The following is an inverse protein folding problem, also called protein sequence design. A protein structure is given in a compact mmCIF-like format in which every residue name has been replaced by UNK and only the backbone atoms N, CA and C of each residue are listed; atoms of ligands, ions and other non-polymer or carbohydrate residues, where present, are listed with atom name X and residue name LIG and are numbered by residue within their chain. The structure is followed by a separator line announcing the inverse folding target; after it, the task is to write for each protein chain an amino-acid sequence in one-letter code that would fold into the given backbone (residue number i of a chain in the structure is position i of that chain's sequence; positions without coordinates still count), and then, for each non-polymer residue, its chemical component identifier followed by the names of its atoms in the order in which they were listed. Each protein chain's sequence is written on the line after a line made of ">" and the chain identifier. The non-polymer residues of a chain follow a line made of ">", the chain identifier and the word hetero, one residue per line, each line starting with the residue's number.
data_IF_199558681607
#
_entry.id   IF_199558681607
#
_cell.length_a   1.000
_cell.length_b   1.000
_cell.length_c   1.000
_cell.angle_alpha   90.00
_cell.angle_beta   90.00
_cell.angle_gamma   90.00
#
_symmetry.space_group_name_H-M   'P 1'
#
loop_
_entity.id
_entity.type
_entity.pdbx_description
1 polymer ?
#
# COMPACT_ATOMS: atom_id res chain seq x y z
N UNK A 1 7.83 53.48 -38.70
CA UNK A 1 6.61 52.56 -38.03
C UNK A 1 6.57 50.89 -38.31
N UNK A 2 6.10 50.71 -39.78
CA UNK A 2 6.14 49.65 -39.76
C UNK A 2 7.00 48.52 -39.79
N UNK A 3 8.35 48.66 -39.48
CA UNK A 3 9.49 47.89 -39.36
C UNK A 3 9.03 47.51 -37.41
N UNK A 4 8.42 48.09 -36.92
CA UNK A 4 8.05 47.75 -35.50
C UNK A 4 7.07 47.14 -35.29
N UNK A 5 6.03 46.78 -36.26
CA UNK A 5 4.64 46.27 -36.79
C UNK A 5 5.20 44.80 -37.25
N UNK A 6 6.09 45.02 -37.75
CA UNK A 6 6.55 43.90 -38.63
C UNK A 6 7.38 42.91 -37.68
N UNK A 7 8.55 43.26 -36.88
CA UNK A 7 9.28 42.79 -36.04
C UNK A 7 7.78 41.88 -35.10
N UNK A 8 7.27 42.85 -34.51
CA UNK A 8 6.21 42.16 -33.88
C UNK A 8 5.32 41.00 -34.11
N UNK A 9 4.79 41.09 -35.60
CA UNK A 9 4.29 39.80 -36.08
C UNK A 9 4.87 38.83 -36.32
N UNK A 10 6.41 38.97 -36.62
CA UNK A 10 7.12 38.23 -36.97
C UNK A 10 8.11 37.20 -35.23
N UNK A 11 7.58 37.99 -34.19
CA UNK A 11 7.99 37.63 -32.89
C UNK A 11 7.59 36.13 -32.47
N UNK A 12 8.65 35.30 -32.86
CA UNK A 12 8.61 33.64 -32.06
C UNK A 12 9.21 33.77 -30.94
N UNK A 13 9.84 34.95 -30.20
CA UNK A 13 10.16 35.00 -28.83
C UNK A 13 9.13 35.16 -27.33
N UNK A 14 7.90 35.25 -28.35
CA UNK A 14 6.39 34.53 -26.98
C UNK A 14 6.96 33.35 -26.08
N UNK A 15 7.71 33.69 -25.07
CA UNK A 15 7.75 32.76 -23.75
C UNK A 15 6.18 33.26 -23.08
N UNK A 16 5.23 32.50 -23.46
CA UNK A 16 3.66 32.66 -23.04
C UNK A 16 3.23 31.24 -23.04
N UNK A 17 2.63 30.09 -22.29
CA UNK A 17 2.63 29.58 -22.18
C UNK A 17 1.95 28.91 -23.58
N UNK A 18 2.82 28.26 -24.35
CA UNK A 18 2.31 27.16 -25.71
C UNK A 18 1.98 26.00 -25.10
N UNK A 19 0.70 25.90 -26.49
CA UNK A 19 -0.11 24.62 -25.82
C UNK A 19 0.58 23.33 -25.97
N UNK A 20 1.85 23.34 -26.83
CA UNK A 20 2.89 22.26 -26.43
C UNK A 20 3.57 22.26 -24.96
N UNK A 21 3.67 23.02 -24.37
CA UNK A 21 4.09 23.10 -23.13
C UNK A 21 3.03 22.54 -21.88
N UNK A 22 2.09 22.64 -22.21
CA UNK A 22 1.02 22.47 -21.54
C UNK A 22 0.57 20.67 -21.73
N UNK A 23 0.66 20.11 -23.24
CA UNK A 23 0.73 18.92 -23.56
C UNK A 23 1.60 18.19 -22.82
N UNK A 24 3.04 18.55 -22.33
CA UNK A 24 4.28 17.69 -21.93
C UNK A 24 3.91 18.27 -20.71
N UNK A 25 3.67 19.06 -19.46
CA UNK A 25 3.37 18.99 -18.63
C UNK A 25 1.83 18.23 -17.84
N UNK A 26 0.76 18.28 -19.03
CA UNK A 26 0.17 16.88 -19.10
C UNK A 26 0.52 15.39 -18.62
N UNK A 27 1.31 15.51 -19.74
CA UNK A 27 1.58 13.86 -19.63
C UNK A 27 2.20 13.55 -18.74
N UNK A 28 3.90 14.56 -17.99
CA UNK A 28 4.26 14.24 -17.49
C UNK A 28 3.71 14.13 -15.77
N UNK A 29 2.32 15.11 -15.56
CA UNK A 29 1.65 15.12 -14.45
C UNK A 29 0.95 13.59 -13.90
N UNK A 30 0.30 13.17 -15.40
CA UNK A 30 -0.18 11.87 -15.39
C UNK A 30 0.94 10.48 -15.43
N UNK A 31 1.92 10.32 -15.81
CA UNK A 31 3.24 9.64 -15.54
C UNK A 31 3.17 9.67 -14.27
N UNK A 32 3.24 10.84 -13.61
CA UNK A 32 3.67 11.08 -12.09
C UNK A 32 2.50 10.35 -11.14
N UNK A 33 1.23 10.52 -11.52
CA UNK A 33 0.24 10.16 -10.78
C UNK A 33 0.17 8.84 -10.35
N UNK A 34 0.12 7.97 -11.87
CA UNK A 34 0.35 6.68 -11.98
C UNK A 34 1.82 6.22 -11.00
N UNK A 35 2.65 6.74 -11.53
CA UNK A 35 4.25 6.14 -10.92
C UNK A 35 3.87 6.18 -9.17
N UNK A 36 3.05 7.55 -8.53
CA UNK A 36 3.20 7.38 -7.26
C UNK A 36 1.87 6.39 -6.79
N UNK A 37 1.34 5.99 -7.13
CA UNK A 37 0.22 5.48 -7.06
C UNK A 37 0.69 3.82 -6.94
N UNK A 38 1.48 3.59 -8.06
CA UNK A 38 1.93 2.08 -7.91
C UNK A 38 3.13 2.03 -7.00
N UNK A 39 4.05 3.02 -6.59
CA UNK A 39 4.88 3.10 -5.67
C UNK A 39 4.12 3.08 -3.84
N UNK A 40 3.06 3.34 -3.69
CA UNK A 40 2.64 3.33 -2.61
C UNK A 40 1.88 1.98 -2.69
N UNK A 41 1.19 1.56 -3.73
CA UNK A 41 0.63 -0.19 -3.51
C UNK A 41 1.54 -0.67 -3.11
N UNK A 42 2.67 -0.67 -4.05
CA UNK A 42 3.98 -1.50 -3.34
C UNK A 42 4.74 -1.96 -1.94
N UNK A 43 4.69 -0.20 -2.09
CA UNK A 43 5.24 -0.57 -0.61
C UNK A 43 4.32 -0.79 0.68
N UNK A 44 2.96 -0.48 0.26
CA UNK A 44 1.82 -1.31 1.37
C UNK A 44 1.93 -3.00 1.25
N UNK A 45 2.16 -3.64 -0.13
CA UNK A 45 1.98 -5.03 -0.01
C UNK A 45 3.37 -5.47 0.60
N UNK A 46 4.81 -4.89 0.54
CA UNK A 46 5.79 -5.22 1.22
C UNK A 46 5.43 -5.23 2.50
N UNK A 47 5.49 -4.03 2.95
CA UNK A 47 4.59 -3.75 4.48
C UNK A 47 3.52 -4.95 5.28
N UNK A 48 2.97 -5.42 4.19
CA UNK A 48 2.11 -6.57 4.66
C UNK A 48 2.86 -7.86 4.85
N UNK A 49 3.64 -7.98 3.66
CA UNK A 49 4.66 -9.04 3.88
C UNK A 49 5.23 -9.26 5.01
N UNK A 50 6.05 -8.24 5.62
CA UNK A 50 6.29 -8.12 6.61
C UNK A 50 6.10 -8.58 8.09
N UNK A 51 4.43 -8.01 7.94
CA UNK A 51 3.43 -8.02 9.27
C UNK A 51 3.07 -9.62 9.11
N UNK A 52 3.11 -10.41 8.04
CA UNK A 52 2.49 -11.61 8.04
C UNK A 52 3.84 -12.76 8.03
N UNK A 53 4.70 -12.30 7.68
CA UNK A 53 6.12 -12.98 8.17
C UNK A 53 6.79 -12.52 10.14
N UNK A 54 6.43 -11.55 10.39
CA UNK A 54 6.29 -11.26 12.20
C UNK A 54 5.01 -12.37 12.66
N UNK A 55 3.68 -12.39 12.19
CA UNK A 55 2.94 -13.01 12.41
C UNK A 55 2.65 -14.52 12.46
N UNK A 56 3.44 -14.78 11.36
CA UNK A 56 3.87 -16.14 11.44
C UNK A 56 5.52 -16.89 12.20
N UNK A 57 5.55 -16.04 12.98
CA UNK A 57 6.91 -16.21 13.79
C UNK A 57 6.29 -17.37 15.05
N UNK A 58 6.69 -18.28 15.15
CA UNK A 58 5.87 -19.79 15.78
C UNK A 58 6.12 -18.87 17.57
N UNK A 59 4.93 -18.76 17.93
CA UNK A 59 4.39 -18.11 19.24
C UNK A 59 4.08 -18.94 20.32
N UNK A 60 4.48 -20.09 20.41
CA UNK A 60 4.23 -21.12 20.79
C UNK A 60 4.76 -21.28 22.31
N UNK A 61 4.26 -20.38 23.28
CA UNK A 61 3.96 -21.51 24.72
C UNK A 61 2.65 -21.89 25.29
N UNK A 62 2.91 -23.18 24.95
CA UNK A 62 1.74 -24.13 25.05
C UNK A 62 1.96 -24.94 26.30
N UNK A 63 0.89 -24.91 27.02
CA UNK A 63 1.13 -26.24 27.98
C UNK A 63 -0.23 -26.21 28.84
N UNK A 64 -0.82 -27.77 28.89
CA UNK A 64 -1.83 -28.29 29.15
C UNK A 64 -2.06 -28.24 30.78
N UNK A 65 -3.48 -28.15 31.03
CA UNK A 65 -3.51 -28.04 32.27
C UNK A 65 -3.98 -29.70 32.52
N UNK A 66 -3.83 -29.50 34.06
CA UNK A 66 -4.77 -31.41 34.42
C UNK A 66 -5.33 -31.85 35.06
N UNK A 67 -6.12 -32.34 35.22
CA UNK A 67 -7.68 -32.86 35.57
C UNK A 67 -7.98 -33.97 36.42
N UNK A 68 -8.42 -33.52 37.35
CA UNK A 68 -8.80 -35.45 38.30
C UNK A 68 -9.41 -34.87 39.80
N UNK A 69 -10.45 -35.78 39.69
CA UNK A 69 -10.95 -35.78 40.95
C UNK A 69 -11.46 -34.43 41.45
N UNK A 70 -12.79 -34.22 40.68
CA UNK A 70 -13.50 -32.70 40.96
C UNK A 70 -12.47 -31.38 40.71
N UNK A 71 -11.42 -31.67 40.07
CA UNK A 71 -10.00 -30.79 40.66
C UNK A 71 -9.86 -30.42 38.95
N UNK A 72 -9.42 -29.42 38.46
CA UNK A 72 -8.67 -28.76 37.15
C UNK A 72 -8.12 -27.62 37.52
N UNK A 73 -7.24 -27.66 36.97
CA UNK A 73 -6.06 -26.63 36.74
C UNK A 73 -5.92 -26.20 35.10
N UNK A 74 -6.16 -24.86 34.51
CA UNK A 74 -6.35 -24.28 33.43
C UNK A 74 -4.76 -24.46 33.09
N UNK A 75 -4.64 -24.86 31.34
CA UNK A 75 -3.05 -24.97 30.60
C UNK A 75 -3.56 -23.31 29.96
N UNK A 76 -2.56 -23.20 28.93
CA UNK A 76 -2.37 -21.60 28.50
C UNK A 76 -1.71 -22.14 27.06
N UNK A 77 -2.55 -21.85 25.76
CA UNK A 77 -1.81 -21.78 24.51
C UNK A 77 -2.13 -20.12 23.95
N UNK A 78 -0.97 -19.65 22.82
CA UNK A 78 -2.03 -19.12 22.19
C UNK A 78 -2.51 -19.39 21.52
N UNK A 79 -3.87 -18.67 21.09
CA UNK A 79 -4.74 -18.82 20.03
C UNK A 79 -5.11 -17.30 19.02
N UNK A 80 -4.11 -17.28 17.92
CA UNK A 80 -4.80 -16.23 17.10
C UNK A 80 -6.54 -16.45 16.31
N UNK A 81 -7.25 -15.79 17.04
CA UNK A 81 -8.91 -15.55 16.48
C UNK A 81 -8.77 -14.71 14.78
N UNK A 82 -9.94 -14.99 13.88
CA UNK A 82 -10.21 -14.25 13.04
C UNK A 82 -10.65 -12.72 13.46
N UNK A 83 -9.69 -11.80 12.87
CA UNK A 83 -9.32 -10.46 12.73
C UNK A 83 -9.49 -10.22 11.42
N UNK A 84 -9.31 -8.93 10.74
CA UNK A 84 -10.16 -8.25 9.71
C UNK A 84 -8.71 -8.09 9.58
N UNK A 85 -8.84 -8.69 7.73
CA UNK A 85 -7.18 -8.46 6.91
C UNK A 85 -6.42 -9.78 7.90
N UNK A 86 -6.83 -10.75 8.22
CA UNK A 86 -5.83 -11.96 8.69
C UNK A 86 -5.72 -13.13 7.40
N UNK A 87 -5.21 -12.41 6.84
CA UNK A 87 -4.62 -13.52 5.61
C UNK A 87 -3.28 -12.79 4.80
N UNK A 88 -2.26 -13.43 4.50
CA UNK A 88 -0.99 -13.29 3.34
C UNK A 88 -1.64 -12.58 2.12
N UNK A 89 -0.89 -11.59 1.79
CA UNK A 89 -1.13 -10.79 0.91
C UNK A 89 -2.81 -9.87 0.88
N UNK A 90 -2.91 -10.25 1.78
CA UNK A 90 -4.48 -9.34 1.37
C UNK A 90 -4.60 -7.73 2.38
N UNK A 91 -4.03 -6.40 1.76
CA UNK A 91 -3.84 -5.18 2.00
C UNK A 91 -5.24 -4.74 1.56
N UNK A 92 -6.23 -5.29 0.73
CA UNK A 92 -7.34 -4.87 0.49
C UNK A 92 -8.82 -5.48 1.34
N UNK A 93 -8.44 -6.30 2.26
CA UNK A 93 -9.52 -6.97 2.76
C UNK A 93 -10.33 -7.78 2.04
N UNK A 94 -10.72 -7.94 1.42
CA UNK A 94 -11.31 -8.51 -0.13
C UNK A 94 -11.31 -10.24 0.02
N UNK A 95 -10.58 -10.60 1.00
CA UNK A 95 -10.81 -12.36 1.21
C UNK A 95 -11.14 -12.50 2.77
N UNK A 96 -12.20 -13.40 2.73
CA UNK A 96 -12.86 -13.63 4.03
C UNK A 96 -11.72 -13.93 5.01
N UNK A 97 -11.14 -13.74 6.41
CA UNK A 97 -10.34 -13.74 7.20
C UNK A 97 -10.22 -15.18 7.28
N UNK A 98 -8.64 -15.91 7.69
CA UNK A 98 -8.75 -16.96 8.14
C UNK A 98 -7.67 -17.25 8.99
N UNK A 99 -8.38 -18.16 9.91
CA UNK A 99 -7.79 -18.28 11.58
C UNK A 99 -6.20 -18.65 11.63
N UNK A 100 -5.08 -17.93 12.43
CA UNK A 100 -4.07 -18.37 12.35
C UNK A 100 -4.06 -19.86 13.60
N UNK A 101 -4.41 -20.38 13.99
CA UNK A 101 -4.64 -21.43 14.76
C UNK A 101 -3.76 -22.81 14.18
N UNK A 102 -2.59 -22.66 15.06
CA UNK A 102 -1.55 -23.87 14.72
C UNK A 102 -2.14 -24.78 16.05
#
# INVERSE_FOLDING_TARGET
>A
MTQLINNLYNDEAGFIVSAELVLVATIAVLGMVVGLSEVAFNVNQELEDVGSAFGSINQNFHYNGTAGHKGGIAGSKYNDEWDQCDDSCDVSCDVAPTGESY
#
